data_IF_911572884264
#
_entry.id   IF_911572884264
#
_cell.length_a   1.000
_cell.length_b   1.000
_cell.length_c   1.000
_cell.angle_alpha   90.00
_cell.angle_beta   90.00
_cell.angle_gamma   90.00
#
_symmetry.space_group_name_H-M   'P 1'
#
loop_
_entity.id
_entity.type
_entity.pdbx_description
1 polymer ?
#
# COMPACT_ATOMS: atom_id res chain seq x y z
N UNK A 1 -40.13 -50.02 17.63
CA UNK A 1 -40.80 -48.29 17.13
C UNK A 1 -40.78 -47.61 18.53
N UNK A 2 -39.49 -46.63 18.91
CA UNK A 2 -39.91 -45.46 19.78
C UNK A 2 -38.82 -46.22 20.77
N UNK A 3 -38.13 -45.20 21.90
CA UNK A 3 -38.18 -44.89 23.04
C UNK A 3 -36.85 -44.81 23.54
N UNK A 4 -35.65 -44.46 22.84
CA UNK A 4 -34.10 -43.69 23.95
C UNK A 4 -33.82 -42.31 23.27
N UNK A 5 -34.76 -41.68 23.48
CA UNK A 5 -34.18 -40.01 23.25
C UNK A 5 -34.12 -39.19 24.45
N UNK A 6 -34.34 -39.72 25.66
CA UNK A 6 -34.32 -38.94 26.75
C UNK A 6 -32.97 -38.18 27.57
N UNK A 7 -32.11 -39.21 27.53
CA UNK A 7 -30.95 -39.28 28.42
C UNK A 7 -29.67 -38.51 27.64
N UNK A 8 -29.55 -38.06 26.39
CA UNK A 8 -28.78 -36.87 25.78
C UNK A 8 -28.96 -35.78 26.59
N UNK A 9 -30.03 -35.20 27.11
CA UNK A 9 -30.21 -33.80 27.27
C UNK A 9 -30.05 -33.21 28.47
N UNK A 10 -30.23 -34.14 29.67
CA UNK A 10 -29.88 -33.61 30.43
C UNK A 10 -28.41 -33.81 30.75
N UNK A 11 -27.43 -34.03 30.63
CA UNK A 11 -26.01 -33.97 30.35
C UNK A 11 -25.29 -32.78 30.03
N UNK A 12 -26.33 -32.13 28.97
CA UNK A 12 -25.94 -30.87 28.65
C UNK A 12 -26.18 -29.66 29.30
N UNK A 13 -27.23 -29.94 30.50
CA UNK A 13 -27.18 -28.79 31.52
C UNK A 13 -26.28 -28.52 32.21
N UNK A 14 -25.39 -29.92 32.92
CA UNK A 14 -24.28 -30.24 33.79
C UNK A 14 -23.36 -29.35 33.66
N UNK A 15 -22.68 -29.39 32.80
CA UNK A 15 -21.77 -28.82 31.47
C UNK A 15 -21.25 -27.18 32.13
N UNK A 16 -22.76 -26.94 31.92
CA UNK A 16 -23.02 -25.13 31.50
C UNK A 16 -22.75 -24.64 32.91
N UNK A 17 -23.13 -25.35 33.74
CA UNK A 17 -22.97 -24.93 35.38
C UNK A 17 -21.69 -24.54 36.31
N UNK A 18 -20.82 -25.59 35.66
CA UNK A 18 -19.53 -25.21 36.71
C UNK A 18 -18.61 -24.03 35.89
N UNK A 19 -18.76 -23.46 34.60
CA UNK A 19 -17.96 -22.07 34.10
C UNK A 19 -18.58 -20.76 34.72
N UNK A 20 -19.40 -20.86 35.42
CA UNK A 20 -19.88 -19.48 35.85
C UNK A 20 -19.84 -19.20 37.10
N UNK A 21 -17.99 -19.49 37.48
CA UNK A 21 -17.76 -20.01 39.08
C UNK A 21 -16.54 -18.71 38.97
N UNK A 22 -15.76 -18.20 38.04
CA UNK A 22 -14.13 -17.85 37.70
C UNK A 22 -14.45 -16.09 38.39
N UNK A 23 -15.02 -15.45 38.93
CA UNK A 23 -15.17 -14.20 39.14
C UNK A 23 -15.07 -13.65 40.42
N UNK A 24 -13.18 -14.01 40.79
CA UNK A 24 -12.43 -13.29 42.27
C UNK A 24 -10.88 -13.29 41.74
N UNK A 25 -10.88 -12.38 41.49
CA UNK A 25 -9.07 -10.80 42.23
C UNK A 25 -8.60 -11.54 41.19
N UNK A 26 -8.05 -10.13 40.80
CA UNK A 26 -6.62 -9.50 40.52
C UNK A 26 -7.01 -7.81 40.89
N UNK A 27 -6.70 -7.15 41.95
CA UNK A 27 -6.68 -5.98 41.96
C UNK A 27 -5.59 -5.36 40.91
N UNK A 28 -6.04 -3.96 40.63
CA UNK A 28 -5.24 -2.95 40.03
C UNK A 28 -4.18 -2.48 40.64
N UNK A 29 -2.74 -3.09 40.41
CA UNK A 29 -1.69 -2.97 40.31
C UNK A 29 -1.20 -1.49 40.04
N UNK A 30 -1.23 -0.12 40.47
CA UNK A 30 -1.28 0.88 40.76
C UNK A 30 0.04 1.07 39.49
N UNK A 31 -0.04 1.42 37.85
CA UNK A 31 0.94 1.72 37.77
C UNK A 31 2.18 2.77 38.58
N UNK A 32 3.53 2.48 38.12
CA UNK A 32 4.43 3.29 38.96
C UNK A 32 4.32 4.59 37.36
N UNK A 33 4.19 5.91 38.54
CA UNK A 33 4.22 7.29 37.79
C UNK A 33 5.43 7.26 36.46
N UNK A 34 5.84 7.16 35.93
CA UNK A 34 6.41 7.91 34.71
C UNK A 34 7.03 8.95 34.59
N UNK A 35 8.12 10.10 35.37
CA UNK A 35 7.88 11.18 34.73
C UNK A 35 7.41 11.66 33.12
N UNK A 36 6.99 12.45 33.07
CA UNK A 36 6.27 12.97 32.21
C UNK A 36 7.59 13.25 31.68
N UNK A 37 7.84 12.67 29.81
CA UNK A 37 8.96 13.45 29.13
C UNK A 37 8.63 15.00 28.85
N UNK A 38 9.98 15.77 29.20
CA UNK A 38 9.65 16.90 28.04
C UNK A 38 9.13 16.94 27.24
N UNK A 39 7.75 17.98 26.79
CA UNK A 39 7.30 18.00 26.05
C UNK A 39 7.88 18.54 24.52
N UNK A 40 8.29 17.76 23.43
CA UNK A 40 9.09 17.53 22.44
C UNK A 40 8.85 19.19 21.62
N UNK A 41 9.52 20.03 21.94
CA UNK A 41 9.15 21.58 21.31
C UNK A 41 8.81 21.07 19.55
N UNK A 42 7.72 21.21 18.99
CA UNK A 42 6.60 21.09 17.54
C UNK A 42 8.24 21.60 16.65
N UNK A 43 8.88 20.23 15.73
CA UNK A 43 9.47 20.49 15.03
C UNK A 43 8.99 21.11 13.85
N UNK A 44 9.46 22.23 13.34
CA UNK A 44 9.34 23.04 12.27
C UNK A 44 9.04 21.97 11.24
N UNK A 45 8.01 22.03 9.97
CA UNK A 45 7.57 21.02 9.32
C UNK A 45 8.79 21.07 7.91
N UNK A 46 9.21 19.86 7.28
CA UNK A 46 10.25 20.25 6.58
C UNK A 46 10.15 20.90 5.46
N UNK A 47 10.99 21.66 4.64
CA UNK A 47 10.78 22.31 3.94
C UNK A 47 10.28 22.50 2.84
N UNK A 48 9.16 22.67 2.06
CA UNK A 48 8.69 22.06 0.74
C UNK A 48 10.38 21.91 -0.12
N UNK A 49 10.26 20.40 -0.56
CA UNK A 49 11.03 19.63 -1.55
C UNK A 49 10.79 20.52 -2.89
N UNK A 50 11.43 21.59 -3.16
CA UNK A 50 11.36 22.36 -4.51
C UNK A 50 11.95 21.06 -5.45
N UNK A 51 10.57 20.49 -6.06
CA UNK A 51 11.71 19.29 -7.41
C UNK A 51 12.02 19.85 -8.57
N UNK A 52 13.09 19.82 -8.71
CA UNK A 52 14.09 20.50 -9.63
C UNK A 52 13.19 20.41 -11.44
N UNK A 53 13.50 21.22 -11.88
CA UNK A 53 12.28 21.42 -12.71
C UNK A 53 13.03 19.50 -13.83
N UNK A 54 12.14 18.98 -14.78
CA UNK A 54 12.62 18.67 -15.56
C UNK A 54 13.58 18.44 -16.78
N UNK A 55 14.64 17.99 -16.78
CA UNK A 55 16.15 18.56 -17.70
C UNK A 55 15.06 18.37 -18.91
N UNK A 56 15.02 19.46 -19.90
CA UNK A 56 14.71 19.33 -21.12
C UNK A 56 15.75 18.31 -22.00
N UNK A 57 14.81 17.31 -22.86
CA UNK A 57 15.24 16.54 -23.61
C UNK A 57 15.75 16.76 -24.93
N UNK A 58 17.08 16.27 -25.53
CA UNK A 58 17.19 16.78 -26.58
C UNK A 58 16.85 16.38 -28.47
N UNK A 59 16.37 14.80 -27.50
CA UNK A 59 15.33 14.07 -28.74
C UNK A 59 14.88 13.04 -27.93
N UNK A 60 13.76 11.92 -28.74
CA UNK A 60 12.76 11.32 -28.12
C UNK A 60 13.88 10.03 -27.17
N UNK A 61 14.83 9.66 -27.74
CA UNK A 61 15.97 9.01 -27.01
C UNK A 61 16.47 9.10 -25.82
N UNK A 62 16.38 10.52 -25.63
CA UNK A 62 17.18 11.15 -24.25
C UNK A 62 15.76 11.22 -23.23
N UNK A 63 14.32 11.44 -24.24
CA UNK A 63 13.22 11.46 -23.71
C UNK A 63 13.14 10.66 -22.53
N UNK A 64 13.06 9.41 -23.72
CA UNK A 64 12.92 8.02 -23.13
C UNK A 64 13.41 7.30 -22.03
N UNK A 65 14.94 8.25 -21.72
CA UNK A 65 15.76 7.45 -20.49
C UNK A 65 15.53 8.40 -19.68
N UNK A 66 15.00 9.71 -19.52
CA UNK A 66 14.77 10.64 -18.32
C UNK A 66 13.69 10.32 -17.91
N UNK A 67 12.31 10.23 -18.56
CA UNK A 67 11.80 9.83 -18.58
C UNK A 67 11.21 8.36 -17.39
N UNK A 68 11.82 7.70 -18.16
CA UNK A 68 12.27 6.28 -17.13
C UNK A 68 13.36 6.44 -16.11
N UNK A 69 13.93 7.19 -15.76
CA UNK A 69 14.72 7.77 -14.38
C UNK A 69 13.90 8.55 -13.86
N UNK A 70 12.87 9.19 -14.38
CA UNK A 70 12.33 9.73 -13.37
C UNK A 70 10.91 8.93 -12.52
N UNK A 71 10.42 8.39 -13.63
CA UNK A 71 9.39 6.76 -13.00
C UNK A 71 10.12 6.30 -12.03
N UNK A 72 11.72 5.66 -12.21
CA UNK A 72 12.94 5.16 -10.85
C UNK A 72 12.50 5.98 -10.08
N UNK A 73 13.09 7.23 -10.44
CA UNK A 73 12.98 8.04 -8.96
C UNK A 73 12.01 8.30 -7.66
N UNK A 74 10.88 8.79 -8.69
CA UNK A 74 9.61 8.81 -8.17
C UNK A 74 8.95 8.11 -7.11
N UNK A 75 9.34 6.52 -7.34
CA UNK A 75 9.11 5.45 -6.98
C UNK A 75 10.20 4.22 -6.04
N UNK A 76 10.57 4.47 -5.09
CA UNK A 76 12.04 4.42 -4.15
C UNK A 76 10.83 2.76 -3.83
N UNK A 77 11.55 1.66 -3.52
CA UNK A 77 10.61 0.37 -2.75
C UNK A 77 9.82 -0.07 -3.81
N UNK A 78 9.45 0.78 -4.95
CA UNK A 78 8.29 -0.46 -5.72
C UNK A 78 8.77 -0.53 -7.33
N UNK A 79 10.11 -0.52 -7.59
CA UNK A 79 10.75 -0.59 -8.81
C UNK A 79 11.81 -1.63 -8.42
N UNK A 80 12.22 -2.59 -9.49
CA UNK A 80 12.99 -3.93 -9.59
C UNK A 80 14.35 -2.48 -9.80
N UNK A 81 15.60 -2.74 -9.61
CA UNK A 81 16.73 -2.42 -9.74
C UNK A 81 17.67 -3.59 -10.06
N UNK A 82 17.67 -4.54 -9.99
CA UNK A 82 17.98 -5.71 -9.83
C UNK A 82 17.25 -6.85 -10.64
N UNK A 83 17.51 -8.09 -10.76
CA UNK A 83 16.87 -9.06 -11.51
C UNK A 83 15.18 -9.03 -10.80
N UNK A 84 14.48 -9.40 -11.75
CA UNK A 84 12.94 -8.96 -11.68
C UNK A 84 12.79 -10.59 -10.90
N UNK A 85 11.80 -10.45 -10.00
CA UNK A 85 11.29 -11.79 -9.14
C UNK A 85 10.51 -12.64 -10.33
N UNK A 86 10.97 -13.69 -10.67
CA UNK A 86 9.82 -14.53 -11.64
C UNK A 86 8.91 -15.37 -10.40
N UNK A 87 7.70 -15.67 -10.71
CA UNK A 87 6.68 -15.44 -12.41
C UNK A 87 6.35 -13.82 -11.33
N UNK A 88 6.49 -13.24 -13.13
CA UNK A 88 6.07 -12.11 -13.11
C UNK A 88 4.44 -11.89 -13.43
N UNK A 89 3.97 -11.43 -12.28
CA UNK A 89 2.64 -11.74 -12.12
C UNK A 89 1.57 -11.23 -13.54
N UNK A 90 1.65 -10.00 -14.04
CA UNK A 90 1.58 -9.40 -14.99
C UNK A 90 2.10 -7.92 -15.44
N UNK A 91 1.61 -7.47 -16.85
CA UNK A 91 2.04 -6.24 -17.27
C UNK A 91 1.23 -5.41 -18.20
N UNK A 92 0.64 -4.70 -17.32
CA UNK A 92 -0.60 -3.56 -17.71
C UNK A 92 0.21 -2.76 -18.76
N UNK A 93 -0.39 -2.04 -20.58
CA UNK A 93 -0.07 -1.35 -20.71
C UNK A 93 -0.74 0.10 -20.69
N UNK A 94 0.32 0.86 -20.77
CA UNK A 94 -0.44 2.40 -20.31
C UNK A 94 -0.85 3.44 -21.49
N UNK A 95 -1.06 4.14 -22.13
CA UNK A 95 -1.25 5.43 -23.00
C UNK A 95 -1.13 6.92 -22.29
N UNK A 96 -0.18 7.47 -21.78
CA UNK A 96 -0.27 8.57 -21.39
C UNK A 96 -0.03 9.70 -22.07
N UNK A 97 -0.81 10.83 -22.34
CA UNK A 97 -0.96 11.93 -22.77
C UNK A 97 -0.40 12.66 -21.76
N UNK A 98 0.61 14.01 -22.45
CA UNK A 98 1.22 14.93 -21.77
C UNK A 98 1.01 16.19 -22.19
N UNK A 99 0.99 17.34 -21.08
CA UNK A 99 0.74 18.80 -21.45
C UNK A 99 2.17 19.09 -22.16
N UNK A 100 2.81 20.34 -22.59
CA UNK A 100 3.92 20.82 -23.51
C UNK A 100 5.23 21.07 -21.90
N UNK A 101 4.69 21.40 -20.53
CA UNK A 101 5.48 21.30 -19.82
C UNK A 101 5.73 19.49 -18.47
N UNK A 102 5.01 18.91 -19.32
CA UNK A 102 5.31 17.61 -18.57
C UNK A 102 3.94 17.21 -18.24
N UNK A 103 2.95 17.73 -17.39
CA UNK A 103 2.17 17.29 -16.40
C UNK A 103 1.24 16.44 -17.47
N UNK A 104 0.89 15.33 -16.19
CA UNK A 104 -0.04 14.78 -16.83
C UNK A 104 -1.50 14.71 -17.23
N UNK A 105 -1.60 14.96 -18.56
CA UNK A 105 -3.09 15.45 -19.26
C UNK A 105 -3.95 13.91 -19.12
N UNK A 106 -3.68 12.72 -19.83
CA UNK A 106 -4.44 12.16 -19.38
C UNK A 106 -3.93 10.46 -19.20
N UNK A 107 -4.44 9.76 -18.93
CA UNK A 107 -3.84 8.76 -18.87
C UNK A 107 -5.00 7.44 -19.43
N UNK A 108 -4.70 6.13 -20.48
CA UNK A 108 -5.40 5.21 -21.04
C UNK A 108 -5.23 4.29 -20.35
N UNK A 109 -5.70 3.02 -19.77
CA UNK A 109 -5.62 1.46 -19.74
C UNK A 109 -5.49 0.62 -21.54
N UNK A 110 -4.38 0.81 -21.95
CA UNK A 110 -4.56 -0.04 -23.36
C UNK A 110 -4.62 -1.38 -22.89
N UNK A 111 -3.94 -1.91 -22.24
CA UNK A 111 -3.91 -3.68 -22.03
C UNK A 111 -3.91 -3.79 -20.34
N UNK A 112 -4.81 -4.52 -19.82
CA UNK A 112 -4.93 -5.27 -18.07
C UNK A 112 -4.09 -6.79 -18.34
N UNK A 113 -3.19 -6.66 -17.24
CA UNK A 113 -3.10 -8.37 -17.12
C UNK A 113 -4.06 -8.96 -17.04
N UNK A 114 -4.00 -10.47 -17.53
CA UNK A 114 -4.82 -11.41 -17.75
C UNK A 114 -5.43 -11.83 -16.36
N UNK A 115 -4.14 -12.23 -15.14
CA UNK A 115 -4.25 -13.51 -14.35
C UNK A 115 -5.22 -12.35 -12.90
N UNK A 116 -6.16 -12.79 -12.35
CA UNK A 116 -7.63 -11.91 -12.01
C UNK A 116 -6.46 -11.39 -10.52
N UNK A 117 -5.43 -11.96 -10.10
CA UNK A 117 -4.35 -11.60 -8.82
C UNK A 117 -3.80 -10.51 -9.58
N UNK A 118 -3.33 -10.74 -10.41
CA UNK A 118 -2.77 -9.08 -11.05
C UNK A 118 -3.17 -8.07 -11.75
N UNK A 119 -4.91 -7.66 -11.45
CA UNK A 119 -5.56 -7.21 -12.21
C UNK A 119 -5.03 -5.19 -11.41
N UNK A 120 -4.63 -5.55 -9.97
CA UNK A 120 -4.54 -4.20 -9.25
C UNK A 120 -3.65 -3.60 -9.35
N UNK A 121 -2.36 -4.47 -10.61
CA UNK A 121 -0.91 -3.76 -10.71
C UNK A 121 -1.41 -2.56 -11.76
N UNK A 122 -2.65 -2.66 -12.43
CA UNK A 122 -2.59 -1.33 -13.77
C UNK A 122 -2.89 0.25 -12.54
N UNK A 123 -3.52 -0.28 -11.51
CA UNK A 123 -4.01 0.63 -10.64
C UNK A 123 -2.44 1.73 -10.13
N UNK A 124 -1.45 0.41 -9.96
CA UNK A 124 -0.33 0.66 -9.09
C UNK A 124 0.45 1.23 -10.16
N UNK A 125 0.38 1.00 -11.18
CA UNK A 125 1.13 1.90 -12.71
C UNK A 125 0.58 2.96 -13.21
N UNK A 126 -0.85 3.32 -12.90
CA UNK A 126 -1.26 4.46 -13.26
C UNK A 126 -0.61 5.64 -11.64
N UNK A 127 -0.92 5.07 -10.63
CA UNK A 127 -0.10 5.63 -9.24
C UNK A 127 1.40 6.24 -9.45
N UNK A 128 1.98 5.19 -9.96
CA UNK A 128 3.69 5.09 -10.24
C UNK A 128 3.94 6.38 -10.94
N UNK A 129 3.13 6.71 -12.47
CA UNK A 129 2.89 7.50 -13.72
C UNK A 129 2.61 9.15 -12.77
N UNK A 130 2.03 9.02 -12.40
CA UNK A 130 1.09 9.95 -11.74
C UNK A 130 2.15 10.78 -10.84
N UNK A 131 3.06 9.98 -9.92
CA UNK A 131 3.61 10.17 -8.66
C UNK A 131 5.31 10.66 -9.37
N UNK A 132 5.09 10.29 -10.79
CA UNK A 132 6.55 10.51 -11.62
C UNK A 132 6.49 11.90 -12.37
N UNK A 133 5.01 12.64 -12.54
CA UNK A 133 5.03 14.04 -13.09
C UNK A 133 5.36 14.85 -12.33
N UNK A 134 6.11 15.92 -12.98
CA UNK A 134 6.26 16.16 -14.45
C UNK A 134 6.95 15.76 -14.97
N UNK A 135 7.14 15.26 -16.38
CA UNK A 135 7.82 13.95 -17.24
C UNK A 135 8.94 15.55 -18.08
N UNK A 136 10.06 15.67 -18.46
CA UNK A 136 10.95 16.07 -19.46
C UNK A 136 10.16 16.45 -20.51
N UNK A 137 10.31 17.44 -20.74
CA UNK A 137 9.41 18.48 -22.18
C UNK A 137 11.16 17.80 -23.52
N UNK A 138 10.60 17.87 -24.64
CA UNK A 138 11.35 17.67 -25.56
C UNK A 138 11.16 18.82 -27.00
#
# INVERSE_FOLDING_TARGET
>A
MKGTCAWASVMLVALMGVLLGGLSGCAPTRPPTVPTPPEAAPVPPPPPSVQAAPALARDWREYHRLAAQQLVKANPGRTYLSEVPEPLKGIPILEVELNADGSVRQIKVQRRPRPADAQHTTQLAIEAVRRAAPFPPV
#
